data_IF_098841352543
#
_entry.id   IF_098841352543
#
_cell.length_a   1.000
_cell.length_b   1.000
_cell.length_c   1.000
_cell.angle_alpha   90.00
_cell.angle_beta   90.00
_cell.angle_gamma   90.00
#
_symmetry.space_group_name_H-M   'P 1'
#
loop_
_entity.id
_entity.type
_entity.pdbx_description
1 polymer ?
#
# COMPACT_ATOMS: atom_id res chain seq x y z
N UNK A 1 11.19 114.43 20.11
CA UNK A 1 10.65 112.96 19.63
C UNK A 1 11.88 111.96 19.99
N UNK A 2 12.62 111.70 20.57
CA UNK A 2 12.35 110.84 21.53
C UNK A 2 12.15 109.34 21.68
N UNK A 3 13.04 108.65 22.56
CA UNK A 3 12.84 107.65 22.98
C UNK A 3 12.05 106.27 22.41
N UNK A 4 11.27 106.50 21.49
CA UNK A 4 11.10 104.84 20.68
C UNK A 4 11.56 103.94 19.61
N UNK A 5 13.16 104.57 19.05
CA UNK A 5 13.64 104.50 18.17
C UNK A 5 14.77 103.22 18.86
N UNK A 6 15.12 103.43 20.46
CA UNK A 6 15.93 102.63 21.04
C UNK A 6 15.29 101.86 21.77
N UNK A 7 14.08 101.66 21.84
CA UNK A 7 13.36 100.15 22.13
C UNK A 7 12.93 98.89 21.20
N UNK A 8 12.51 99.48 20.18
CA UNK A 8 12.92 98.24 19.36
C UNK A 8 14.12 97.41 18.82
N UNK A 9 15.08 98.05 18.83
CA UNK A 9 16.32 97.14 18.96
C UNK A 9 16.84 96.53 20.26
N UNK A 10 16.55 96.76 21.50
CA UNK A 10 16.88 96.24 22.63
C UNK A 10 16.00 95.17 22.56
N UNK A 11 15.18 94.63 21.88
CA UNK A 11 14.20 93.49 21.85
C UNK A 11 14.68 92.53 20.96
N UNK A 12 15.71 92.83 20.27
CA UNK A 12 15.94 92.01 19.04
C UNK A 12 17.58 90.86 19.59
N UNK A 13 17.95 91.09 21.00
CA UNK A 13 19.15 90.28 21.04
C UNK A 13 18.49 89.53 22.69
N UNK A 14 17.37 88.37 21.96
CA UNK A 14 17.21 87.23 23.09
C UNK A 14 18.69 86.22 22.16
N UNK A 15 19.43 85.69 22.84
CA UNK A 15 19.74 84.72 22.47
C UNK A 15 19.24 83.49 22.57
N UNK A 16 18.84 82.79 21.16
CA UNK A 16 18.20 81.70 21.26
C UNK A 16 19.34 80.77 21.80
N UNK A 17 19.25 80.55 22.83
CA UNK A 17 20.07 79.22 23.38
C UNK A 17 20.13 78.19 22.14
N UNK A 18 20.80 77.60 21.38
CA UNK A 18 20.82 76.72 21.01
C UNK A 18 20.63 75.31 21.97
N UNK A 19 19.74 74.59 21.17
CA UNK A 19 19.16 73.95 22.11
C UNK A 19 20.19 72.71 21.34
N UNK A 20 21.46 72.78 21.83
CA UNK A 20 21.96 71.37 21.34
C UNK A 20 21.56 70.38 20.67
N UNK A 21 21.15 69.63 19.87
CA UNK A 21 20.54 68.99 20.04
C UNK A 21 21.14 67.36 20.65
N UNK A 22 20.29 67.42 21.75
CA UNK A 22 20.47 66.34 22.58
C UNK A 22 21.39 65.12 21.83
N UNK A 23 22.65 64.48 21.36
CA UNK A 23 22.34 63.68 20.70
C UNK A 23 21.45 61.78 21.03
N UNK A 24 20.68 61.66 20.14
CA UNK A 24 19.83 60.90 20.46
C UNK A 24 20.07 59.54 21.32
N UNK A 25 19.75 59.76 22.77
CA UNK A 25 20.37 58.67 23.42
C UNK A 25 19.84 57.61 23.08
N UNK A 26 21.13 56.99 22.89
CA UNK A 26 21.49 55.36 22.07
C UNK A 26 20.37 54.38 23.01
N UNK A 27 19.42 53.74 22.50
CA UNK A 27 18.34 52.73 23.20
C UNK A 27 19.35 51.63 23.92
N UNK A 28 18.42 51.78 25.42
CA UNK A 28 19.15 50.59 26.19
C UNK A 28 19.87 49.44 25.52
N UNK A 29 19.06 48.96 24.87
CA UNK A 29 19.19 47.70 24.13
C UNK A 29 20.40 48.01 22.80
N UNK A 30 20.57 48.83 22.07
CA UNK A 30 21.48 49.22 21.36
C UNK A 30 22.49 49.63 22.30
N UNK A 31 22.87 49.82 23.09
CA UNK A 31 24.27 49.89 24.32
C UNK A 31 24.38 48.18 24.61
N UNK A 32 23.36 48.02 25.04
CA UNK A 32 23.96 46.56 25.65
C UNK A 32 24.38 45.26 24.09
N UNK A 33 23.54 45.43 23.30
CA UNK A 33 24.10 44.51 22.46
C UNK A 33 25.49 44.63 21.90
N UNK A 34 25.97 46.53 21.68
CA UNK A 34 26.87 46.51 21.40
C UNK A 34 28.22 46.21 22.55
N UNK A 35 27.60 46.28 23.65
CA UNK A 35 28.73 46.08 24.57
C UNK A 35 28.51 44.56 25.20
N UNK A 36 27.72 43.30 25.01
CA UNK A 36 28.07 42.67 24.98
C UNK A 36 28.46 41.88 23.65
N UNK A 37 28.56 42.44 22.36
CA UNK A 37 29.17 41.61 20.90
C UNK A 37 30.45 42.53 20.28
N UNK A 38 31.03 43.09 20.94
CA UNK A 38 32.59 44.02 20.67
C UNK A 38 33.06 43.26 20.87
N UNK A 39 33.42 42.56 21.85
CA UNK A 39 34.35 41.76 22.71
C UNK A 39 34.03 40.42 22.18
N UNK A 40 33.28 39.29 21.77
CA UNK A 40 32.58 38.19 21.57
C UNK A 40 33.04 37.65 20.42
N UNK A 41 33.70 36.17 20.54
CA UNK A 41 34.29 35.59 19.66
C UNK A 41 33.29 34.01 19.09
N UNK A 42 32.55 34.03 18.58
CA UNK A 42 31.27 33.25 17.97
C UNK A 42 31.77 31.79 17.44
N UNK A 43 33.40 31.69 17.45
CA UNK A 43 34.45 30.48 17.12
C UNK A 43 35.13 30.11 18.25
N UNK A 44 34.68 30.56 19.78
CA UNK A 44 34.79 29.87 20.57
C UNK A 44 33.85 29.48 21.81
N UNK A 45 33.85 28.08 22.15
CA UNK A 45 32.69 27.64 23.37
C UNK A 45 32.73 28.69 24.35
N UNK A 46 31.47 28.82 24.73
CA UNK A 46 31.25 30.44 25.95
C UNK A 46 31.23 29.55 27.52
N UNK A 47 32.88 29.05 27.46
CA UNK A 47 33.08 29.10 28.87
C UNK A 47 34.75 29.41 29.31
N UNK A 48 34.56 30.32 31.02
CA UNK A 48 35.70 30.73 31.82
C UNK A 48 36.81 29.81 31.44
N UNK A 49 35.99 28.54 32.41
CA UNK A 49 37.25 27.36 32.29
C UNK A 49 37.04 25.76 31.20
N UNK A 50 37.62 25.84 30.54
CA UNK A 50 37.59 24.74 29.61
C UNK A 50 37.57 23.22 29.41
N UNK A 51 38.36 23.20 31.35
CA UNK A 51 37.47 21.92 31.41
C UNK A 51 36.09 21.43 31.75
N UNK A 52 35.45 22.39 31.71
CA UNK A 52 33.47 22.06 32.21
C UNK A 52 33.50 22.19 30.73
N UNK A 53 31.81 21.34 30.93
CA UNK A 53 31.75 20.83 29.56
C UNK A 53 30.15 21.72 28.99
N UNK A 54 30.09 22.34 28.11
CA UNK A 54 28.61 23.06 27.78
C UNK A 54 27.56 22.57 27.44
N UNK A 55 27.19 21.94 28.57
CA UNK A 55 25.77 21.32 28.36
C UNK A 55 24.18 21.91 27.61
N UNK A 56 24.18 21.28 26.53
CA UNK A 56 22.54 22.07 25.59
C UNK A 56 21.35 21.12 25.91
N UNK A 57 20.45 21.82 26.31
CA UNK A 57 19.32 21.09 26.67
C UNK A 57 18.33 20.85 25.17
N UNK A 58 17.60 20.03 24.67
CA UNK A 58 17.04 19.64 23.64
C UNK A 58 15.63 19.53 24.19
N UNK A 59 14.73 19.77 23.51
CA UNK A 59 13.09 19.74 23.53
C UNK A 59 12.96 19.09 21.67
N UNK A 60 12.25 18.29 21.94
CA UNK A 60 11.65 17.87 19.98
C UNK A 60 9.68 18.02 20.57
N UNK A 61 9.12 18.04 19.87
CA UNK A 61 8.09 18.15 19.43
C UNK A 61 7.48 17.81 18.50
N UNK A 62 6.82 16.22 17.52
CA UNK A 62 6.59 16.57 16.57
C UNK A 62 5.28 17.15 15.91
N UNK A 63 5.02 17.68 14.71
CA UNK A 63 4.14 18.37 14.27
C UNK A 63 3.26 17.78 13.17
N UNK A 64 4.14 16.87 12.26
CA UNK A 64 4.13 16.08 11.37
C UNK A 64 4.38 15.47 10.76
N UNK A 65 4.18 13.83 10.14
CA UNK A 65 4.81 13.14 9.52
C UNK A 65 4.15 13.54 8.15
N UNK A 66 5.45 13.86 7.06
CA UNK A 66 4.97 14.51 5.40
C UNK A 66 4.59 13.66 4.86
N UNK A 67 5.40 12.73 4.36
CA UNK A 67 6.07 11.66 3.50
C UNK A 67 6.60 9.99 4.33
N UNK A 68 6.62 9.02 3.81
CA UNK A 68 6.96 7.89 4.52
C UNK A 68 7.38 7.22 3.00
N UNK A 69 8.27 7.02 2.89
CA UNK A 69 9.06 6.38 1.63
C UNK A 69 9.60 4.86 1.70
N UNK A 70 8.80 3.55 1.32
CA UNK A 70 9.00 2.25 1.47
C UNK A 70 10.00 1.58 0.47
N UNK A 71 10.24 2.59 -0.36
CA UNK A 71 11.39 1.91 -1.75
C UNK A 71 12.34 2.79 -1.20
N UNK A 72 12.65 4.24 -0.84
CA UNK A 72 14.26 4.56 -1.17
C UNK A 72 14.42 4.29 0.98
N UNK A 73 13.44 3.51 1.78
CA UNK A 73 13.42 3.41 3.69
C UNK A 73 13.97 4.73 3.70
N UNK A 74 12.79 6.33 3.39
CA UNK A 74 12.96 7.66 4.18
C UNK A 74 11.40 7.63 4.73
N UNK A 75 11.68 8.54 5.43
CA UNK A 75 10.71 9.00 6.70
C UNK A 75 10.94 10.16 7.10
N UNK A 76 9.83 11.50 6.15
CA UNK A 76 9.91 12.61 6.30
C UNK A 76 8.95 13.70 7.30
N UNK A 77 9.69 14.13 8.48
CA UNK A 77 9.13 14.93 9.88
C UNK A 77 8.98 16.30 9.40
N UNK A 78 7.86 16.55 9.97
CA UNK A 78 8.40 18.10 10.54
C UNK A 78 8.15 17.97 12.13
N UNK A 79 9.62 18.71 12.60
CA UNK A 79 9.49 18.88 14.71
C UNK A 79 9.74 20.07 14.63
N UNK A 80 9.10 20.68 15.37
CA UNK A 80 9.72 21.55 16.47
C UNK A 80 10.93 21.31 17.38
N UNK A 81 11.76 21.73 17.27
CA UNK A 81 13.31 21.87 17.66
C UNK A 81 13.68 22.79 18.61
N UNK A 82 13.84 22.78 19.73
CA UNK A 82 14.26 23.64 20.70
C UNK A 82 15.72 23.33 21.80
N UNK A 83 16.87 24.13 21.13
CA UNK A 83 18.01 23.77 21.81
C UNK A 83 18.10 25.21 23.22
N UNK A 84 18.59 24.44 24.30
CA UNK A 84 18.94 25.91 25.26
C UNK A 84 20.74 25.14 25.63
N UNK A 85 21.28 26.27 25.91
CA UNK A 85 22.32 26.19 26.73
C UNK A 85 22.82 27.43 27.58
N UNK A 86 24.03 27.49 27.66
CA UNK A 86 24.35 28.65 28.95
C UNK A 86 25.79 29.08 28.39
N UNK A 87 25.75 30.44 27.83
CA UNK A 87 26.95 31.12 27.51
C UNK A 87 27.34 32.36 28.73
N UNK A 88 28.82 31.94 29.14
CA UNK A 88 29.16 32.49 30.42
C UNK A 88 29.77 34.10 30.21
N UNK A 89 29.65 34.30 28.85
CA UNK A 89 30.41 35.88 27.96
C UNK A 89 29.10 36.81 27.86
N UNK A 90 27.69 36.14 27.48
CA UNK A 90 26.65 37.09 26.88
C UNK A 90 25.38 37.18 28.73
N UNK A 91 26.59 37.65 29.53
CA UNK A 91 25.86 38.22 31.00
C UNK A 91 25.62 39.79 31.01
N UNK A 92 25.14 40.27 31.62
CA UNK A 92 24.32 41.94 31.95
C UNK A 92 23.80 42.00 33.54
N UNK A 93 23.52 42.94 33.90
CA UNK A 93 22.85 43.39 34.87
C UNK A 93 21.90 44.06 34.67
N UNK A 94 20.26 43.41 34.19
CA UNK A 94 18.77 43.88 34.21
C UNK A 94 18.77 45.53 34.59
N UNK A 95 19.47 45.86 35.70
CA UNK A 95 18.82 47.24 36.58
C UNK A 95 20.31 48.77 35.90
N UNK A 96 21.05 47.80 35.15
CA UNK A 96 22.31 49.02 34.06
C UNK A 96 21.55 49.15 33.22
N UNK A 97 20.28 48.42 31.92
CA UNK A 97 19.71 48.37 30.91
C UNK A 97 18.34 48.41 31.34
N UNK A 98 17.57 49.19 31.81
CA UNK A 98 16.90 49.74 31.86
C UNK A 98 15.78 49.04 32.37
N UNK A 99 15.63 47.45 32.89
CA UNK A 99 15.55 46.55 33.17
C UNK A 99 15.58 45.04 32.30
N UNK A 100 16.08 45.67 31.32
CA UNK A 100 15.97 44.51 30.03
C UNK A 100 16.54 43.13 30.77
N UNK A 101 15.87 41.73 30.56
CA UNK A 101 15.84 40.65 31.20
C UNK A 101 15.76 39.74 30.08
N UNK A 102 15.71 40.13 28.65
CA UNK A 102 15.97 39.16 27.68
C UNK A 102 15.80 39.92 26.46
N UNK A 103 16.62 39.42 25.38
CA UNK A 103 17.11 40.31 23.97
C UNK A 103 17.18 39.28 23.08
N UNK A 104 16.59 39.28 21.38
CA UNK A 104 16.98 39.15 20.22
C UNK A 104 18.66 39.33 19.73
N UNK A 105 19.05 38.14 19.87
CA UNK A 105 20.61 38.56 18.75
C UNK A 105 20.57 37.39 17.58
N UNK A 106 21.30 37.76 16.79
CA UNK A 106 21.56 37.01 15.49
C UNK A 106 22.39 35.94 15.77
N UNK A 107 22.15 34.33 15.36
CA UNK A 107 22.43 33.50 15.56
C UNK A 107 23.51 33.41 14.88
N UNK A 108 24.24 33.82 13.91
CA UNK A 108 25.22 33.89 13.71
C UNK A 108 26.42 35.21 13.82
N UNK A 109 26.08 35.21 14.69
CA UNK A 109 26.94 36.88 15.84
C UNK A 109 27.24 36.24 17.43
N UNK A 110 26.87 35.10 17.74
CA UNK A 110 27.30 34.15 18.76
C UNK A 110 27.60 32.43 18.25
N UNK A 111 28.03 31.92 19.52
CA UNK A 111 28.41 30.64 19.24
C UNK A 111 27.22 30.03 19.42
N UNK A 112 27.21 28.61 18.85
CA UNK A 112 26.21 27.62 18.45
C UNK A 112 26.76 26.33 18.21
N UNK A 113 26.05 25.58 19.18
CA UNK A 113 26.54 24.30 19.47
C UNK A 113 26.40 22.99 17.73
N UNK A 114 26.97 22.40 17.29
CA UNK A 114 27.02 21.77 16.18
C UNK A 114 26.67 20.20 16.25
N UNK A 115 24.64 20.53 16.97
CA UNK A 115 23.63 19.09 17.14
C UNK A 115 23.45 18.89 15.74
N UNK A 116 23.52 17.38 15.61
CA UNK A 116 23.15 16.92 13.87
C UNK A 116 22.26 15.97 14.34
N UNK A 117 21.58 15.21 13.69
CA UNK A 117 20.50 13.92 13.55
C UNK A 117 21.82 13.13 13.26
N UNK A 118 21.81 11.80 13.66
CA UNK A 118 22.64 10.58 13.02
C UNK A 118 22.40 10.25 11.35
N UNK A 119 21.03 10.13 11.62
CA UNK A 119 19.94 9.19 10.65
C UNK A 119 19.95 10.15 9.73
N UNK A 120 20.17 11.16 9.52
CA UNK A 120 19.99 12.18 8.11
C UNK A 120 20.66 12.00 6.95
N UNK A 121 19.88 12.49 5.97
CA UNK A 121 20.15 12.08 4.42
C UNK A 121 19.96 13.28 3.57
N UNK A 122 18.73 14.23 3.80
CA UNK A 122 18.65 15.58 3.45
C UNK A 122 18.33 16.77 4.34
N UNK A 123 19.02 17.90 3.82
CA UNK A 123 18.36 19.07 4.86
C UNK A 123 17.05 19.36 5.03
N UNK A 124 16.59 19.14 3.73
CA UNK A 124 14.91 19.53 3.35
C UNK A 124 14.90 20.52 3.43
N UNK A 125 13.29 21.23 3.49
CA UNK A 125 12.78 22.51 3.23
C UNK A 125 12.99 23.43 4.56
N UNK A 126 13.95 23.12 5.48
CA UNK A 126 13.94 23.90 6.80
C UNK A 126 14.13 25.19 6.52
N UNK A 127 13.11 26.25 7.01
CA UNK A 127 13.58 28.05 6.82
C UNK A 127 14.77 28.11 8.23
N UNK A 128 15.27 28.84 8.12
CA UNK A 128 16.36 30.00 8.45
C UNK A 128 15.80 30.56 9.50
N UNK A 129 16.10 30.35 10.87
CA UNK A 129 15.24 31.36 11.99
C UNK A 129 16.93 32.15 11.86
N UNK A 130 16.81 33.48 12.03
CA UNK A 130 18.27 34.25 11.99
C UNK A 130 18.61 34.78 13.29
N UNK A 131 17.44 34.47 14.14
CA UNK A 131 17.90 35.09 15.70
C UNK A 131 17.44 34.16 16.78
N UNK A 132 18.06 34.45 17.77
CA UNK A 132 17.72 33.57 19.23
C UNK A 132 17.29 34.93 20.41
N UNK A 133 16.85 34.12 21.53
CA UNK A 133 16.85 34.56 22.47
C UNK A 133 17.77 34.76 23.87
N UNK A 134 18.38 35.53 24.41
CA UNK A 134 19.91 35.50 25.06
C UNK A 134 18.73 36.17 26.67
N UNK A 135 18.96 35.40 27.46
CA UNK A 135 18.45 36.09 28.96
C UNK A 135 19.62 36.80 29.70
N UNK A 136 19.67 37.85 30.63
CA UNK A 136 20.53 38.05 31.20
C UNK A 136 21.36 37.31 32.07
N UNK A 137 21.12 36.05 32.31
CA UNK A 137 21.48 35.18 33.01
C UNK A 137 22.22 34.19 32.26
N UNK A 138 22.78 34.66 31.04
CA UNK A 138 23.46 33.93 29.95
C UNK A 138 23.02 32.86 28.90
N UNK A 139 21.68 32.47 29.54
CA UNK A 139 21.12 31.34 28.98
C UNK A 139 20.54 31.38 27.65
N UNK A 140 21.17 31.24 26.28
CA UNK A 140 20.57 31.26 24.79
C UNK A 140 19.32 30.04 24.71
N UNK A 141 18.57 30.79 23.95
CA UNK A 141 17.25 29.42 23.42
C UNK A 141 16.82 29.90 22.10
N UNK A 142 17.25 28.67 21.22
CA UNK A 142 17.09 28.75 19.81
C UNK A 142 16.00 27.70 19.69
N UNK A 143 15.00 28.19 19.23
CA UNK A 143 14.00 27.75 18.63
C UNK A 143 13.61 27.45 16.97
N UNK A 144 13.64 25.98 16.02
CA UNK A 144 14.06 25.93 14.80
C UNK A 144 12.64 24.67 14.44
N UNK A 145 11.78 25.56 13.69
CA UNK A 145 11.36 24.33 12.87
C UNK A 145 12.02 23.51 11.48
N UNK A 146 12.13 21.85 11.91
CA UNK A 146 12.88 21.32 10.97
C UNK A 146 12.19 20.53 10.24
N UNK A 147 12.60 20.41 9.02
CA UNK A 147 11.70 19.11 8.18
C UNK A 147 12.98 18.05 7.99
N UNK A 148 12.95 17.25 8.73
CA UNK A 148 13.75 16.06 9.13
C UNK A 148 13.35 15.32 7.48
N UNK A 149 14.58 14.89 6.93
CA UNK A 149 15.03 13.61 5.70
C UNK A 149 15.72 12.66 6.41
N UNK A 150 14.65 11.31 7.13
CA UNK A 150 15.56 10.45 8.14
C UNK A 150 15.70 9.25 7.21
N UNK A 151 17.20 8.70 7.48
CA UNK A 151 16.64 6.72 7.39
C UNK A 151 16.11 6.31 8.09
N UNK A 152 15.32 5.14 7.72
CA UNK A 152 14.34 4.36 8.81
C UNK A 152 14.04 3.19 7.79
N UNK A 153 14.36 2.20 9.23
CA UNK A 153 14.22 0.96 8.54
C UNK A 153 12.57 0.53 8.41
N UNK A 154 11.55 0.50 7.78
CA UNK A 154 10.51 0.35 7.48
C UNK A 154 10.05 -0.79 7.28
N UNK A 155 8.76 -1.83 8.10
CA UNK A 155 8.29 -2.96 7.96
C UNK A 155 6.91 -2.62 7.24
N UNK A 156 6.75 -2.70 6.26
CA UNK A 156 5.69 -2.44 5.22
C UNK A 156 4.79 -3.93 5.44
N UNK A 157 5.29 -5.44 5.68
CA UNK A 157 4.76 -6.39 5.63
C UNK A 157 3.10 -6.97 6.24
N UNK A 158 2.82 -5.40 7.04
CA UNK A 158 1.40 -5.60 7.64
C UNK A 158 0.40 -4.44 6.93
N UNK A 159 1.19 -3.73 5.85
CA UNK A 159 0.35 -2.72 5.08
C UNK A 159 -1.55 -2.92 4.76
N UNK A 160 -2.47 -2.44 5.22
CA UNK A 160 -2.19 -1.29 5.55
C UNK A 160 -2.29 -0.62 6.60
N UNK A 161 -2.36 -1.75 8.06
CA UNK A 161 -1.83 -1.92 9.52
C UNK A 161 -0.49 -2.10 10.36
N UNK A 162 0.38 -1.23 9.49
CA UNK A 162 1.40 -1.09 10.23
C UNK A 162 1.91 0.07 10.90
N UNK A 163 2.94 -0.14 12.17
CA UNK A 163 3.36 0.78 12.95
C UNK A 163 4.94 0.83 12.24
N UNK A 164 5.06 1.91 12.64
CA UNK A 164 6.90 2.46 12.04
C UNK A 164 7.08 2.36 13.50
N UNK A 165 8.30 2.31 13.91
CA UNK A 165 9.14 2.88 14.59
C UNK A 165 10.75 3.35 14.20
N UNK A 166 10.82 4.64 14.12
CA UNK A 166 12.28 5.50 13.17
C UNK A 166 12.58 6.26 14.50
N UNK A 167 14.39 5.88 14.46
CA UNK A 167 15.17 6.63 15.36
C UNK A 167 15.50 7.98 14.65
N UNK A 168 15.52 9.13 15.99
CA UNK A 168 16.10 9.86 15.62
C UNK A 168 17.21 10.40 16.80
N UNK A 169 18.39 10.49 16.15
CA UNK A 169 19.89 10.35 17.03
C UNK A 169 20.52 11.35 17.18
N UNK A 170 20.17 12.45 18.21
CA UNK A 170 21.00 14.31 18.13
C UNK A 170 22.62 13.38 18.89
N UNK A 171 23.30 14.23 18.36
CA UNK A 171 24.47 14.22 18.62
C UNK A 171 25.35 15.46 18.10
N UNK A 172 26.47 16.06 19.28
CA UNK A 172 27.36 17.28 18.56
C UNK A 172 28.24 15.84 17.46
N UNK A 173 28.60 16.33 16.25
CA UNK A 173 29.31 15.98 14.98
C UNK A 173 30.71 15.59 15.47
N UNK A 174 30.96 16.83 16.14
CA UNK A 174 32.70 17.08 16.30
C UNK A 174 32.87 17.08 17.72
N UNK A 175 32.60 17.74 18.81
CA UNK A 175 32.53 17.59 20.27
C UNK A 175 32.45 16.16 21.26
N UNK A 176 33.37 16.23 21.96
CA UNK A 176 33.01 14.77 22.86
C UNK A 176 32.31 15.35 24.21
N UNK A 177 31.69 14.14 25.06
CA UNK A 177 30.93 14.61 25.94
C UNK A 177 31.38 15.49 27.35
N UNK A 178 32.94 15.39 27.21
CA UNK A 178 33.65 16.42 28.04
C UNK A 178 33.95 18.04 27.47
N UNK A 179 33.27 18.38 26.46
CA UNK A 179 33.17 19.65 25.30
C UNK A 179 32.16 19.91 25.79
N UNK A 180 30.94 18.88 24.83
CA UNK A 180 29.45 19.39 24.97
C UNK A 180 28.79 18.06 25.21
N UNK A 181 28.15 18.40 26.23
CA UNK A 181 26.99 17.53 26.44
C UNK A 181 25.50 17.28 26.19
N UNK A 182 25.02 16.47 26.15
CA UNK A 182 23.54 16.85 25.94
C UNK A 182 22.65 16.32 27.30
N UNK A 183 21.41 16.56 27.18
CA UNK A 183 20.70 16.69 28.18
C UNK A 183 19.15 16.84 28.09
N UNK A 184 17.92 16.11 28.00
CA UNK A 184 15.97 16.62 27.68
C UNK A 184 16.18 18.07 28.85
N UNK A 185 15.33 19.11 27.75
CA UNK A 185 14.72 19.91 28.77
C UNK A 185 13.45 20.09 29.71
N UNK A 186 13.18 18.70 29.02
CA UNK A 186 11.52 18.36 29.89
C UNK A 186 11.85 16.92 30.37
N UNK A 187 11.25 16.05 31.17
CA UNK A 187 10.89 14.61 31.54
C UNK A 187 10.72 13.57 30.26
N UNK A 188 11.65 12.70 30.55
CA UNK A 188 11.64 11.85 28.99
C UNK A 188 9.93 11.12 28.93
N UNK A 189 9.15 11.31 29.53
CA UNK A 189 7.94 10.68 29.90
C UNK A 189 7.32 11.61 29.55
N UNK A 190 7.20 13.13 29.62
CA UNK A 190 6.46 14.07 29.36
C UNK A 190 6.39 14.04 27.98
N UNK A 191 7.77 14.19 27.29
CA UNK A 191 8.09 14.37 25.85
C UNK A 191 7.55 12.69 24.88
N UNK A 192 7.67 11.74 25.82
CA UNK A 192 6.82 10.37 25.16
C UNK A 192 5.70 10.48 25.33
N UNK A 193 5.08 11.63 25.75
CA UNK A 193 3.38 11.71 26.01
C UNK A 193 2.88 12.37 24.79
N UNK A 194 3.42 13.53 24.52
CA UNK A 194 3.52 15.05 24.05
C UNK A 194 2.75 14.65 22.62
N UNK A 195 1.56 14.41 22.53
CA UNK A 195 1.13 14.45 21.39
C UNK A 195 -0.11 15.79 21.08
N UNK A 196 0.05 17.18 21.26
CA UNK A 196 -0.78 18.02 21.77
C UNK A 196 -0.61 18.62 20.44
N UNK A 197 0.69 18.77 19.60
CA UNK A 197 0.76 19.62 18.23
C UNK A 197 0.71 18.59 17.32
N UNK A 198 0.44 17.73 17.29
CA UNK A 198 0.28 16.54 15.96
C UNK A 198 -0.69 17.05 15.20
N UNK A 199 -0.20 17.08 13.89
CA UNK A 199 -1.24 16.97 13.10
C UNK A 199 -2.18 15.87 12.70
N UNK A 200 -3.25 15.35 13.36
CA UNK A 200 -4.21 14.33 13.51
C UNK A 200 -4.77 13.98 12.16
N UNK A 201 -4.84 14.65 11.20
CA UNK A 201 -5.86 15.01 9.68
C UNK A 201 -4.84 14.04 8.93
N UNK A 202 -3.74 13.57 9.24
CA UNK A 202 -2.67 13.32 8.40
C UNK A 202 -3.28 11.74 8.23
N UNK A 203 -2.20 10.86 7.10
CA UNK A 203 -2.39 9.29 7.00
C UNK A 203 -1.52 8.85 8.03
N UNK A 204 -0.80 9.39 9.16
CA UNK A 204 -0.48 8.80 10.30
C UNK A 204 -1.06 9.48 11.18
N UNK A 205 -0.64 8.87 12.63
CA UNK A 205 -1.08 8.90 14.10
C UNK A 205 0.30 8.50 14.60
N UNK A 206 0.56 9.75 15.36
CA UNK A 206 1.62 9.77 16.56
C UNK A 206 1.06 9.22 17.71
N UNK A 207 1.89 8.07 18.08
CA UNK A 207 1.96 7.30 19.41
C UNK A 207 2.45 7.44 20.56
N UNK A 208 3.79 7.86 20.27
CA UNK A 208 4.71 8.40 21.54
C UNK A 208 5.97 8.34 21.00
N UNK A 209 6.64 9.68 21.75
CA UNK A 209 8.17 9.76 21.27
C UNK A 209 9.23 9.48 22.33
N UNK A 210 8.95 7.99 22.81
CA UNK A 210 9.99 7.60 24.13
C UNK A 210 11.59 8.45 23.70
N UNK A 211 12.27 8.36 24.38
CA UNK A 211 14.06 8.74 24.54
C UNK A 211 14.61 8.66 25.39
N UNK A 212 15.60 7.94 24.67
CA UNK A 212 17.17 7.87 25.54
C UNK A 212 18.29 8.37 25.35
N UNK A 213 18.97 8.55 26.29
CA UNK A 213 20.23 9.09 26.71
C UNK A 213 20.98 8.04 26.63
N UNK A 214 22.24 7.98 25.57
CA UNK A 214 22.98 7.31 25.81
C UNK A 214 25.09 7.71 25.00
N UNK A 215 26.10 7.14 25.85
CA UNK A 215 27.45 7.57 25.25
C UNK A 215 27.72 6.50 24.40
N UNK A 216 28.08 7.07 23.07
CA UNK A 216 28.82 6.45 21.99
C UNK A 216 30.68 6.77 22.28
N UNK A 217 30.76 5.52 22.91
CA UNK A 217 32.74 5.39 22.43
C UNK A 217 32.95 5.28 21.15
N UNK A 218 33.97 6.26 20.84
CA UNK A 218 34.10 6.25 19.00
C UNK A 218 35.78 6.30 19.36
N UNK A 219 36.57 5.41 19.05
CA UNK A 219 38.08 6.05 19.21
C UNK A 219 38.90 6.50 19.83
N UNK A 220 38.91 5.91 21.23
CA UNK A 220 38.85 6.62 22.82
C UNK A 220 38.39 7.90 23.44
N UNK A 221 37.12 8.11 22.66
CA UNK A 221 36.53 9.26 22.88
C UNK A 221 34.86 9.14 22.57
N UNK A 222 34.48 9.69 24.17
CA UNK A 222 32.89 9.73 24.35
C UNK A 222 32.24 10.80 24.13
N UNK A 223 30.90 10.25 23.26
CA UNK A 223 29.81 11.13 22.33
C UNK A 223 28.84 11.32 23.13
N UNK A 224 28.03 12.05 23.58
CA UNK A 224 27.09 12.58 23.96
C UNK A 224 25.89 12.37 23.33
N UNK A 225 24.57 11.14 23.42
CA UNK A 225 23.86 11.21 22.11
C UNK A 225 22.36 10.93 23.13
N UNK A 226 21.26 11.73 21.94
CA UNK A 226 19.73 11.22 22.54
C UNK A 226 19.04 10.82 21.75
N UNK A 227 18.71 9.50 21.90
CA UNK A 227 17.77 9.12 20.50
C UNK A 227 16.26 9.19 21.14
N UNK A 228 15.84 10.13 20.26
CA UNK A 228 14.52 9.94 20.01
C UNK A 228 14.12 8.33 19.05
N UNK A 229 12.85 7.65 19.82
CA UNK A 229 12.07 6.91 18.89
C UNK A 229 10.39 7.20 18.56
N UNK A 230 10.22 7.87 17.18
CA UNK A 230 8.85 8.15 16.88
C UNK A 230 8.30 6.65 16.33
N UNK A 231 6.85 6.69 17.52
CA UNK A 231 6.39 5.65 16.75
C UNK A 231 5.32 5.74 16.45
N UNK A 232 4.83 5.42 15.23
CA UNK A 232 3.79 6.04 14.14
C UNK A 232 2.57 4.73 14.08
N UNK A 233 1.52 5.17 14.05
CA UNK A 233 0.74 3.79 12.93
C UNK A 233 -0.23 4.74 11.64
N UNK A 234 -0.07 4.06 10.82
CA UNK A 234 -0.98 4.01 9.64
C UNK A 234 -2.43 4.12 9.81
N UNK A 235 -3.14 5.24 9.71
CA UNK A 235 -4.87 5.49 9.59
C UNK A 235 -5.09 4.12 8.16
N UNK A 236 -5.70 2.63 8.37
CA UNK A 236 -6.08 1.72 7.02
C UNK A 236 -7.40 2.31 6.47
N UNK A 237 -8.41 3.08 6.86
CA UNK A 237 -9.53 3.33 6.26
C UNK A 237 -9.71 3.36 4.94
N UNK A 238 -8.73 4.41 4.58
CA UNK A 238 -9.03 5.18 3.15
C UNK A 238 -8.31 3.71 2.11
N UNK A 239 -7.62 3.01 2.30
CA UNK A 239 -7.38 2.03 1.82
C UNK A 239 -8.00 0.77 2.05
N UNK A 240 -8.73 0.52 3.15
CA UNK A 240 -9.94 -0.62 2.92
C UNK A 240 -10.70 -0.42 2.39
N UNK A 241 -10.79 0.69 2.05
CA UNK A 241 -12.44 0.92 1.23
C UNK A 241 -11.99 1.66 -0.39
N UNK A 242 -10.78 1.67 -0.51
CA UNK A 242 -9.98 1.77 -2.04
C UNK A 242 -9.98 0.32 -2.93
N UNK A 243 -9.59 -0.64 -1.98
CA UNK A 243 -7.85 -1.46 -2.33
C UNK A 243 -9.30 -2.79 -2.12
N UNK A 244 -9.72 -3.01 -0.78
CA UNK A 244 -10.51 -4.21 -0.48
C UNK A 244 -11.58 -4.26 -1.21
N UNK A 245 -12.23 -3.47 -0.77
CA UNK A 245 -13.71 -3.47 -0.91
C UNK A 245 -14.20 -3.63 -2.17
N UNK A 246 -13.59 -3.24 -3.67
CA UNK A 246 -13.90 -3.21 -5.26
C UNK A 246 -13.32 -4.70 -5.29
N UNK A 247 -11.98 -5.03 -4.45
CA UNK A 247 -11.59 -6.64 -4.91
C UNK A 247 -12.53 -7.77 -4.31
N UNK A 248 -13.01 -7.48 -2.96
CA UNK A 248 -14.14 -8.35 -2.82
C UNK A 248 -15.37 -8.62 -3.46
N UNK A 249 -15.95 -7.17 -3.80
CA UNK A 249 -16.64 -7.08 -4.93
C UNK A 249 -16.60 -8.28 -6.18
N UNK A 250 -15.54 -7.76 -6.62
CA UNK A 250 -15.41 -8.12 -8.13
C UNK A 250 -15.29 -10.35 -7.85
N UNK A 251 -15.12 -10.71 -6.65
CA UNK A 251 -15.10 -11.79 -6.04
C UNK A 251 -16.44 -12.79 -5.81
N UNK A 252 -17.26 -11.43 -5.45
CA UNK A 252 -18.80 -12.06 -5.19
C UNK A 252 -19.17 -11.91 -7.01
N UNK A 253 -19.15 -11.09 -7.79
CA UNK A 253 -19.53 -10.96 -8.70
C UNK A 253 -18.68 -12.42 -9.68
N UNK A 254 -18.07 -12.96 -9.51
CA UNK A 254 -17.12 -14.00 -9.88
C UNK A 254 -18.06 -15.55 -9.68
N UNK A 255 -18.38 -15.34 -8.30
CA UNK A 255 -19.10 -16.20 -7.89
C UNK A 255 -20.28 -16.82 -8.27
N UNK A 256 -20.71 -15.39 -8.46
CA UNK A 256 -22.31 -15.34 -9.37
C UNK A 256 -22.28 -15.72 -10.81
N UNK A 257 -21.22 -15.30 -11.02
CA UNK A 257 -21.08 -15.63 -12.99
C UNK A 257 -21.44 -17.48 -12.70
N UNK A 258 -21.29 -17.92 -11.93
CA UNK A 258 -21.55 -19.48 -12.16
C UNK A 258 -22.90 -20.25 -12.27
N UNK A 259 -23.86 -18.97 -11.76
CA UNK A 259 -25.56 -19.09 -12.40
C UNK A 259 -25.59 -19.09 -13.62
N UNK A 260 -24.85 -18.47 -14.65
CA UNK A 260 -25.33 -18.49 -15.74
C UNK A 260 -25.02 -20.01 -16.57
N UNK A 261 -25.84 -20.59 -17.44
CA UNK A 261 -25.89 -21.19 -18.25
C UNK A 261 -24.33 -22.08 -18.93
N UNK A 262 -23.15 -23.04 -18.69
CA UNK A 262 -22.51 -22.82 -19.72
C UNK A 262 -22.56 -23.38 -20.84
N UNK A 263 -23.47 -23.56 -21.01
CA UNK A 263 -24.81 -24.01 -22.54
C UNK A 263 -24.10 -22.64 -23.61
N UNK A 264 -24.36 -21.13 -22.83
CA UNK A 264 -24.07 -20.32 -23.71
C UNK A 264 -22.04 -19.90 -23.35
N UNK A 265 -21.60 -19.09 -24.38
CA UNK A 265 -19.84 -18.52 -24.62
C UNK A 265 -20.52 -17.65 -23.69
N UNK A 266 -21.49 -16.82 -23.23
CA UNK A 266 -21.44 -15.53 -22.35
C UNK A 266 -20.85 -15.84 -20.87
N UNK A 267 -20.61 -16.72 -20.50
CA UNK A 267 -20.26 -17.23 -18.99
C UNK A 267 -18.33 -16.90 -19.42
N UNK A 268 -18.03 -17.24 -20.02
CA UNK A 268 -16.41 -16.91 -20.28
C UNK A 268 -16.16 -15.96 -20.64
N UNK A 269 -16.86 -15.33 -21.78
CA UNK A 269 -17.01 -13.33 -21.92
C UNK A 269 -17.13 -12.91 -20.56
N UNK A 270 -18.09 -13.42 -19.65
CA UNK A 270 -18.19 -12.93 -18.74
C UNK A 270 -17.04 -12.80 -17.46
N UNK A 271 -16.91 -13.95 -17.38
CA UNK A 271 -15.54 -14.62 -16.32
C UNK A 271 -14.10 -13.55 -16.70
N UNK A 272 -13.85 -13.39 -18.28
CA UNK A 272 -13.11 -12.73 -18.65
C UNK A 272 -13.21 -11.85 -18.95
N UNK A 273 -14.36 -10.83 -19.00
CA UNK A 273 -14.10 -9.26 -18.00
C UNK A 273 -13.87 -8.53 -17.12
N UNK A 274 -14.63 -10.11 -16.18
CA UNK A 274 -13.75 -9.76 -15.10
C UNK A 274 -12.78 -9.92 -14.57
N UNK A 275 -11.49 -10.58 -14.98
CA UNK A 275 -10.35 -11.16 -15.08
C UNK A 275 -9.56 -9.96 -15.49
N UNK A 276 -10.16 -9.02 -16.49
CA UNK A 276 -9.71 -7.80 -17.32
C UNK A 276 -9.59 -6.39 -16.15
N UNK A 277 -10.91 -6.20 -16.06
CA UNK A 277 -11.44 -5.56 -14.15
C UNK A 277 -10.29 -5.57 -13.90
N UNK A 278 -10.86 -6.81 -13.00
CA UNK A 278 -9.70 -6.69 -12.05
C UNK A 278 -7.85 -6.55 -12.07
N UNK A 279 -7.79 -6.82 -13.55
CA UNK A 279 -6.09 -6.36 -13.45
C UNK A 279 -6.25 -5.06 -13.97
N UNK A 280 -6.79 -4.40 -14.04
CA UNK A 280 -6.87 -3.18 -14.66
C UNK A 280 -7.01 -2.37 -13.56
N UNK A 281 -7.62 -2.68 -12.09
CA UNK A 281 -7.83 -1.94 -10.97
C UNK A 281 -6.69 -2.55 -10.54
N UNK A 282 -5.77 -3.81 -10.27
CA UNK A 282 -4.56 -4.28 -9.58
C UNK A 282 -3.47 -3.65 -10.21
N UNK A 283 -3.66 -2.84 -11.61
CA UNK A 283 -2.34 -2.14 -12.46
C UNK A 283 -2.41 -0.68 -11.57
N UNK A 284 -3.62 -0.05 -11.36
CA UNK A 284 -3.96 1.38 -11.17
C UNK A 284 -3.36 1.69 -10.06
N UNK A 285 -3.75 0.37 -8.75
CA UNK A 285 -3.55 0.57 -7.40
C UNK A 285 -2.00 0.17 -7.15
N UNK A 286 -0.90 -0.50 -8.16
CA UNK A 286 0.37 -0.73 -8.24
C UNK A 286 1.29 0.22 -7.67
N UNK A 287 1.15 1.73 -8.15
CA UNK A 287 1.66 2.33 -7.64
C UNK A 287 1.42 3.25 -6.19
N UNK A 288 0.05 3.13 -5.88
CA UNK A 288 0.04 3.05 -4.46
C UNK A 288 0.26 2.12 -3.27
N UNK A 289 0.54 1.32 -3.43
CA UNK A 289 1.67 0.53 -2.42
C UNK A 289 2.89 0.24 -2.63
N UNK A 290 3.64 0.76 -1.23
CA UNK A 290 5.24 1.05 -1.17
C UNK A 290 5.88 -0.55 -1.04
N UNK A 291 6.41 -0.48 -2.26
CA UNK A 291 6.98 -2.13 -2.23
C UNK A 291 8.45 -1.64 -2.05
N UNK A 292 8.60 -2.51 -1.01
CA UNK A 292 10.06 -3.09 -0.48
C UNK A 292 10.58 -3.73 -1.22
N UNK A 293 11.68 -4.28 -1.55
CA UNK A 293 13.17 -5.19 -2.27
C UNK A 293 13.04 -6.32 -1.49
N UNK A 294 12.83 -6.81 -0.08
CA UNK A 294 13.05 -7.84 0.73
C UNK A 294 11.80 -8.53 1.18
N UNK A 295 10.46 -7.69 1.36
CA UNK A 295 9.23 -8.40 1.09
C UNK A 295 8.13 -7.88 0.59
N UNK A 296 7.52 -8.71 -0.23
CA UNK A 296 6.25 -8.20 -0.44
C UNK A 296 5.04 -8.03 0.69
N UNK A 297 4.51 -6.96 0.50
CA UNK A 297 3.53 -6.67 1.86
C UNK A 297 1.99 -8.11 1.50
N UNK A 298 1.71 -8.48 2.77
CA UNK A 298 0.42 -9.17 2.73
C UNK A 298 -0.83 -9.21 1.44
N UNK A 299 -1.48 -7.54 1.62
CA UNK A 299 -1.74 -7.17 0.81
C UNK A 299 -1.30 -7.57 -0.72
N UNK A 300 -0.42 -7.52 -1.19
CA UNK A 300 0.28 -8.21 -2.42
C UNK A 300 -0.30 -9.66 -2.82
N UNK A 301 0.04 -10.49 -1.76
CA UNK A 301 -0.57 -12.02 -1.45
C UNK A 301 -1.39 -11.99 -1.76
N UNK A 302 -2.64 -11.25 -0.80
CA UNK A 302 -4.12 -10.72 -1.38
C UNK A 302 -4.59 -11.11 -2.75
N UNK A 303 -3.99 -10.24 -3.10
CA UNK A 303 -4.27 -9.83 -4.68
C UNK A 303 -3.51 -10.97 -5.68
N UNK A 304 -2.66 -11.63 -5.16
CA UNK A 304 -2.11 -12.45 -6.11
C UNK A 304 -2.76 -13.93 -5.95
N UNK A 305 -3.41 -14.67 -4.49
CA UNK A 305 -4.57 -15.27 -4.80
C UNK A 305 -5.81 -15.14 -5.34
N UNK A 306 -6.06 -13.91 -4.68
CA UNK A 306 -7.12 -13.43 -5.84
C UNK A 306 -7.31 -13.85 -7.49
N UNK A 307 -6.26 -13.18 -7.87
CA UNK A 307 -5.98 -13.38 -9.38
C UNK A 307 -5.86 -15.10 -9.93
N UNK A 308 -5.17 -15.98 -8.97
CA UNK A 308 -5.24 -16.97 -9.19
C UNK A 308 -6.48 -18.21 -9.40
N UNK A 309 -7.52 -17.85 -8.37
CA UNK A 309 -8.99 -17.81 -8.06
C UNK A 309 -9.85 -17.80 -8.56
N UNK A 310 -9.40 -15.75 -9.96
CA UNK A 310 -10.02 -15.67 -10.68
C UNK A 310 -9.69 -16.46 -12.33
N UNK A 311 -8.26 -16.67 -11.75
CA UNK A 311 -7.84 -18.05 -13.61
C UNK A 311 -8.59 -19.32 -13.56
N UNK A 312 -8.37 -19.60 -12.39
CA UNK A 312 -8.94 -20.95 -11.90
C UNK A 312 -10.35 -20.92 -12.39
N UNK A 313 -11.12 -20.26 -12.00
CA UNK A 313 -12.85 -20.13 -11.92
C UNK A 313 -12.99 -20.16 -13.42
N UNK A 314 -12.27 -19.48 -13.98
CA UNK A 314 -12.46 -19.14 -15.73
C UNK A 314 -11.86 -20.75 -16.66
N UNK A 315 -10.61 -20.89 -15.73
CA UNK A 315 -9.95 -22.36 -16.80
C UNK A 315 -11.35 -23.57 -16.39
N UNK A 316 -12.08 -23.70 -15.15
CA UNK A 316 -12.98 -24.32 -14.84
C UNK A 316 -14.06 -24.31 -15.82
N UNK A 317 -14.12 -22.84 -16.33
CA UNK A 317 -15.78 -22.71 -17.05
C UNK A 317 -15.25 -23.11 -18.38
N UNK A 318 -14.13 -23.23 -18.90
CA UNK A 318 -13.67 -23.47 -20.04
C UNK A 318 -13.86 -25.20 -20.25
N UNK A 319 -13.14 -25.68 -18.98
CA UNK A 319 -13.09 -26.91 -19.21
C UNK A 319 -14.72 -27.94 -19.32
N UNK A 320 -15.25 -27.28 -18.19
CA UNK A 320 -16.85 -27.47 -18.87
C UNK A 320 -17.55 -27.15 -20.04
N UNK A 321 -17.75 -26.03 -20.88
CA UNK A 321 -17.68 -25.76 -22.31
C UNK A 321 -17.22 -26.34 -23.27
N UNK A 322 -16.02 -27.33 -22.96
CA UNK A 322 -15.03 -28.14 -23.78
C UNK A 322 -15.57 -29.37 -23.61
N UNK A 323 -16.01 -29.62 -22.22
CA UNK A 323 -16.88 -30.97 -22.23
C UNK A 323 -17.97 -31.39 -22.56
N UNK A 324 -19.03 -30.14 -22.78
CA UNK A 324 -20.35 -30.10 -23.66
C UNK A 324 -20.12 -30.29 -24.58
N UNK A 325 -19.24 -29.21 -25.61
CA UNK A 325 -18.42 -29.41 -26.82
C UNK A 325 -18.28 -30.73 -27.48
N UNK A 326 -17.50 -31.22 -26.61
CA UNK A 326 -16.74 -33.01 -26.98
C UNK A 326 -18.05 -33.41 -27.31
N UNK A 327 -18.90 -33.65 -26.29
CA UNK A 327 -20.34 -34.41 -26.75
C UNK A 327 -21.14 -34.12 -28.01
N UNK A 328 -21.21 -32.87 -27.76
CA UNK A 328 -21.97 -32.48 -29.51
C UNK A 328 -21.43 -33.00 -30.59
N UNK A 329 -19.70 -33.27 -30.60
CA UNK A 329 -18.96 -33.63 -31.60
C UNK A 329 -19.25 -35.29 -32.01
N UNK A 330 -18.70 -35.80 -31.11
CA UNK A 330 -19.03 -37.41 -30.91
C UNK A 330 -20.53 -38.06 -31.49
N UNK A 331 -21.67 -37.21 -31.19
CA UNK A 331 -22.83 -37.88 -31.70
C UNK A 331 -22.63 -36.91 -32.96
N UNK A 332 -22.40 -36.13 -33.71
CA UNK A 332 -22.42 -35.47 -34.66
C UNK A 332 -21.46 -36.42 -35.98
N UNK A 333 -20.25 -36.58 -35.63
CA UNK A 333 -19.81 -37.94 -36.37
C UNK A 333 -19.86 -39.08 -35.98
N UNK A 334 -20.81 -39.99 -35.26
CA UNK A 334 -21.94 -40.66 -35.08
C UNK A 334 -22.75 -40.80 -36.01
N UNK A 335 -23.79 -39.80 -36.60
CA UNK A 335 -24.93 -39.23 -37.19
C UNK A 335 -24.11 -38.62 -38.97
N UNK A 336 -23.09 -38.27 -39.11
CA UNK A 336 -23.00 -38.39 -40.37
C UNK A 336 -21.97 -39.62 -40.84
N UNK A 337 -21.54 -40.72 -39.83
CA UNK A 337 -20.87 -42.19 -40.38
C UNK A 337 -22.19 -43.06 -40.51
N UNK A 338 -23.68 -42.68 -40.21
CA UNK A 338 -24.11 -43.53 -40.68
C UNK A 338 -24.85 -43.23 -42.14
N UNK A 339 -25.07 -41.48 -41.84
CA UNK A 339 -25.48 -41.49 -43.42
C UNK A 339 -24.85 -41.45 -44.55
N UNK A 340 -22.99 -42.01 -43.96
CA UNK A 340 -22.36 -41.65 -45.25
C UNK A 340 -22.32 -43.34 -45.38
N UNK A 341 -22.62 -44.44 -45.11
CA UNK A 341 -22.60 -45.82 -45.13
C UNK A 341 -24.28 -46.14 -46.19
N UNK A 342 -24.86 -45.51 -45.37
CA UNK A 342 -26.33 -45.90 -46.19
C UNK A 342 -26.14 -45.23 -47.62
N UNK A 343 -25.30 -44.02 -47.81
CA UNK A 343 -25.29 -43.64 -49.02
C UNK A 343 -24.07 -44.48 -49.83
N UNK A 344 -23.48 -45.26 -49.05
CA UNK A 344 -22.56 -45.80 -50.01
C UNK A 344 -23.49 -47.32 -50.36
N UNK A 345 -24.18 -47.49 -49.34
CA UNK A 345 -25.26 -49.09 -50.08
C UNK A 345 -25.98 -48.77 -51.23
N UNK A 346 -25.93 -47.76 -51.46
CA UNK A 346 -27.13 -47.83 -52.84
C UNK A 346 -26.42 -47.67 -54.17
N UNK A 347 -24.60 -47.82 -53.87
CA UNK A 347 -24.16 -47.65 -55.58
C UNK A 347 -23.27 -49.17 -55.71
N UNK A 348 -23.11 -49.91 -54.99
CA UNK A 348 -22.51 -51.48 -55.39
C UNK A 348 -23.07 -53.08 -55.34
N UNK A 349 -24.54 -53.05 -55.53
CA UNK A 349 -25.47 -54.30 -55.70
C UNK A 349 -25.04 -54.88 -56.77
N UNK A 350 -23.94 -54.94 -57.01
CA UNK A 350 -23.87 -56.00 -57.95
C UNK A 350 -22.65 -56.99 -58.40
N UNK A 351 -22.13 -56.94 -57.54
CA UNK A 351 -20.88 -58.07 -57.43
C UNK A 351 -20.25 -58.87 -56.16
N UNK A 352 -21.03 -59.06 -55.30
CA UNK A 352 -21.07 -59.94 -53.86
C UNK A 352 -21.60 -60.88 -54.06
N UNK A 353 -22.64 -61.21 -54.60
CA UNK A 353 -23.69 -62.18 -54.72
C UNK A 353 -22.80 -63.52 -55.48
N UNK A 354 -21.54 -63.69 -56.25
CA UNK A 354 -21.19 -64.72 -56.45
C UNK A 354 -19.88 -65.20 -55.63
N UNK A 355 -19.81 -65.17 -54.18
CA UNK A 355 -19.03 -65.06 -53.56
C UNK A 355 -19.32 -66.52 -52.44
N UNK A 356 -20.32 -66.80 -52.35
CA UNK A 356 -21.28 -67.41 -50.80
C UNK A 356 -21.65 -68.99 -51.01
N UNK A 357 -21.58 -69.21 -52.44
CA UNK A 357 -21.85 -70.49 -52.25
C UNK A 357 -20.71 -71.58 -52.06
N UNK A 358 -19.65 -72.00 -51.89
CA UNK A 358 -18.54 -72.56 -51.92
C UNK A 358 -18.18 -72.58 -50.33
N UNK A 359 -18.60 -72.29 -49.17
CA UNK A 359 -18.39 -72.59 -47.58
C UNK A 359 -19.00 -73.46 -46.82
N UNK A 360 -19.78 -74.12 -47.33
CA UNK A 360 -21.03 -74.80 -46.42
C UNK A 360 -20.85 -76.38 -46.73
N UNK A 361 -19.85 -76.79 -46.03
CA UNK A 361 -19.51 -78.51 -45.66
C UNK A 361 -19.21 -78.57 -44.45
N UNK A 362 -19.79 -79.31 -43.85
CA UNK A 362 -18.57 -80.46 -42.55
C UNK A 362 -18.98 -79.22 -41.07
N UNK A 363 -19.51 -79.87 -40.46
CA UNK A 363 -19.70 -79.72 -38.77
C UNK A 363 -21.19 -79.73 -38.29
N UNK A 364 -21.61 -81.05 -38.26
CA UNK A 364 -22.63 -81.48 -37.31
C UNK A 364 -22.45 -81.67 -35.62
N UNK A 365 -22.69 -81.65 -34.60
CA UNK A 365 -24.20 -81.95 -34.26
C UNK A 365 -24.81 -81.62 -32.92
N UNK A 366 -26.30 -81.90 -32.48
CA UNK A 366 -26.29 -81.82 -31.35
C UNK A 366 -26.36 -80.40 -30.18
N UNK A 367 -27.44 -80.23 -29.12
CA UNK A 367 -28.83 -80.57 -28.97
C UNK A 367 -29.56 -79.66 -28.31
N UNK A 368 -31.07 -80.05 -29.06
CA UNK A 368 -32.60 -79.92 -27.70
C UNK A 368 -32.68 -78.09 -27.83
N UNK A 369 -33.96 -77.47 -27.79
CA UNK A 369 -34.51 -76.96 -26.70
C UNK A 369 -35.61 -76.15 -27.72
N UNK A 370 -37.21 -76.29 -28.13
CA UNK A 370 -37.93 -76.06 -29.19
C UNK A 370 -39.16 -75.69 -27.48
N UNK A 371 -40.13 -74.56 -28.11
CA UNK A 371 -40.64 -73.94 -28.98
C UNK A 371 -41.07 -72.81 -28.08
N UNK A 372 -41.93 -71.75 -29.25
CA UNK A 372 -42.93 -71.40 -30.49
C UNK A 372 -42.85 -70.48 -30.57
N UNK A 373 -43.38 -70.14 -31.94
CA UNK A 373 -44.22 -69.11 -32.45
C UNK A 373 -43.80 -68.93 -34.01
N UNK A 374 -44.41 -69.57 -34.77
CA UNK A 374 -44.76 -68.94 -36.36
C UNK A 374 -43.89 -68.69 -37.38
N UNK A 375 -43.74 -69.89 -38.47
CA UNK A 375 -43.35 -69.88 -39.44
C UNK A 375 -43.72 -68.88 -40.37
N UNK A 376 -43.51 -68.47 -41.43
CA UNK A 376 -44.14 -67.94 -42.61
C UNK A 376 -42.50 -67.96 -43.37
N UNK A 377 -42.63 -69.32 -44.48
CA UNK A 377 -41.40 -68.71 -45.67
C UNK A 377 -42.00 -69.34 -46.46
N UNK A 378 -43.02 -68.73 -47.65
CA UNK A 378 -43.17 -68.61 -49.29
C UNK A 378 -42.59 -67.86 -50.17
N UNK A 379 -41.87 -67.70 -50.55
CA UNK A 379 -41.45 -66.70 -51.24
C UNK A 379 -42.55 -66.83 -52.93
N UNK A 380 -43.36 -65.85 -53.10
CA UNK A 380 -44.10 -65.86 -54.07
C UNK A 380 -43.61 -64.24 -54.41
N UNK A 381 -42.95 -64.58 -56.24
CA UNK A 381 -42.64 -63.47 -56.39
C UNK A 381 -44.07 -62.99 -56.94
N UNK A 382 -44.43 -61.57 -56.45
CA UNK A 382 -45.24 -60.58 -56.69
C UNK A 382 -44.76 -59.40 -56.09
N UNK A 383 -44.80 -58.34 -56.90
CA UNK A 383 -43.74 -57.11 -56.77
C UNK A 383 -45.04 -56.17 -56.62
N UNK A 384 -45.36 -56.31 -54.69
CA UNK A 384 -46.46 -55.47 -54.39
C UNK A 384 -45.99 -54.49 -53.65
N UNK A 385 -46.98 -53.48 -53.95
CA UNK A 385 -46.00 -51.69 -53.51
C UNK A 385 -46.35 -51.11 -51.88
N UNK A 386 -46.81 -52.70 -51.68
CA UNK A 386 -47.57 -52.50 -49.84
C UNK A 386 -46.06 -53.14 -49.40
N UNK A 387 -45.66 -54.05 -49.46
CA UNK A 387 -43.95 -54.39 -49.15
C UNK A 387 -43.04 -53.29 -49.39
N UNK A 388 -42.86 -52.97 -49.92
CA UNK A 388 -41.95 -51.70 -50.29
C UNK A 388 -42.21 -50.37 -49.20
N UNK A 389 -43.32 -50.56 -49.35
CA UNK A 389 -43.90 -49.29 -48.37
C UNK A 389 -44.00 -49.48 -46.79
N UNK A 390 -44.18 -51.31 -46.59
CA UNK A 390 -44.20 -51.60 -45.46
C UNK A 390 -42.24 -51.80 -44.95
N UNK A 391 -41.49 -51.57 -45.94
CA UNK A 391 -39.84 -51.60 -45.57
C UNK A 391 -39.64 -50.52 -45.88
N UNK A 392 -40.01 -49.58 -46.36
CA UNK A 392 -39.91 -47.92 -46.05
C UNK A 392 -39.99 -47.37 -44.83
N UNK A 393 -41.34 -48.08 -44.05
CA UNK A 393 -42.08 -47.51 -42.64
C UNK A 393 -41.22 -48.37 -41.92
N UNK A 394 -40.68 -49.44 -41.87
CA UNK A 394 -39.52 -49.92 -41.43
C UNK A 394 -38.16 -49.48 -41.21
N UNK A 395 -37.36 -48.35 -41.83
CA UNK A 395 -36.55 -48.11 -41.91
C UNK A 395 -36.97 -46.59 -41.05
N UNK A 396 -38.14 -45.81 -41.28
CA UNK A 396 -38.40 -44.98 -41.04
C UNK A 396 -38.72 -45.12 -39.25
N UNK A 397 -39.19 -46.00 -39.08
CA UNK A 397 -39.73 -46.82 -37.96
C UNK A 397 -37.96 -46.59 -36.84
N UNK A 398 -36.93 -47.55 -37.53
CA UNK A 398 -35.64 -47.74 -36.82
C UNK A 398 -34.93 -46.50 -36.95
N UNK A 399 -34.89 -45.60 -37.99
CA UNK A 399 -34.28 -44.08 -38.34
C UNK A 399 -34.82 -43.42 -36.92
N UNK A 400 -35.98 -43.31 -37.06
CA UNK A 400 -36.73 -42.22 -35.33
C UNK A 400 -36.32 -42.84 -34.15
N UNK A 401 -36.21 -44.35 -34.43
CA UNK A 401 -35.83 -45.53 -32.94
C UNK A 401 -34.18 -44.79 -32.49
N UNK A 402 -33.28 -44.49 -33.09
CA UNK A 402 -31.91 -44.42 -33.15
C UNK A 402 -31.80 -42.70 -33.17
N UNK A 403 -32.69 -41.95 -33.45
CA UNK A 403 -32.60 -40.48 -33.56
C UNK A 403 -33.82 -40.26 -31.70
N UNK A 404 -33.89 -41.01 -31.33
CA UNK A 404 -34.74 -41.33 -30.17
C UNK A 404 -33.65 -41.26 -28.95
N UNK A 405 -33.14 -42.39 -29.60
CA UNK A 405 -31.55 -43.10 -28.82
C UNK A 405 -30.24 -42.60 -28.46
N UNK A 406 -30.14 -41.41 -29.84
CA UNK A 406 -29.08 -40.45 -29.43
C UNK A 406 -29.58 -39.23 -28.63
N UNK A 407 -30.66 -38.85 -28.67
CA UNK A 407 -31.33 -37.69 -28.14
C UNK A 407 -31.37 -37.86 -26.48
N UNK A 408 -31.88 -39.25 -26.18
CA UNK A 408 -31.88 -39.98 -25.01
C UNK A 408 -30.42 -40.30 -24.23
N UNK A 409 -29.63 -40.61 -25.11
CA UNK A 409 -27.78 -39.91 -25.13
C UNK A 409 -27.57 -39.16 -24.50
N UNK A 410 -27.28 -38.10 -25.63
CA UNK A 410 -27.06 -36.22 -25.52
C UNK A 410 -27.56 -36.17 -24.03
N UNK A 411 -28.92 -36.23 -23.98
CA UNK A 411 -29.51 -35.68 -22.18
C UNK A 411 -29.13 -36.34 -21.58
N UNK A 412 -28.59 -37.27 -21.17
CA UNK A 412 -27.84 -38.49 -19.95
C UNK A 412 -26.57 -37.79 -20.04
N UNK A 413 -25.78 -37.26 -20.98
CA UNK A 413 -24.39 -36.47 -21.11
C UNK A 413 -24.54 -35.10 -20.60
N UNK A 414 -25.47 -34.29 -21.08
CA UNK A 414 -25.38 -32.82 -20.52
C UNK A 414 -25.95 -33.32 -18.88
N UNK A 415 -26.69 -33.76 -18.64
CA UNK A 415 -26.70 -34.32 -17.06
C UNK A 415 -25.86 -34.33 -16.62
N UNK A 416 -25.18 -35.18 -17.08
CA UNK A 416 -23.63 -35.24 -16.29
C UNK A 416 -22.69 -34.22 -16.42
N UNK A 417 -22.48 -33.48 -17.14
CA UNK A 417 -21.83 -32.88 -17.03
C UNK A 417 -22.27 -31.34 -16.49
N UNK A 418 -23.39 -31.20 -16.35
CA UNK A 418 -24.22 -30.16 -15.52
C UNK A 418 -23.93 -30.77 -13.51
N UNK A 419 -23.70 -32.06 -13.42
CA UNK A 419 -23.00 -32.17 -12.21
C UNK A 419 -21.82 -32.45 -11.74
N UNK A 420 -21.28 -32.24 -12.91
CA UNK A 420 -19.52 -31.89 -12.95
C UNK A 420 -19.24 -30.41 -12.80
N UNK A 421 -19.93 -29.59 -13.41
CA UNK A 421 -20.30 -28.04 -12.92
C UNK A 421 -20.68 -27.93 -11.88
N UNK A 422 -21.32 -28.56 -10.69
CA UNK A 422 -22.03 -28.03 -9.81
C UNK A 422 -21.02 -28.99 -8.71
N UNK A 423 -20.33 -29.84 -9.30
CA UNK A 423 -19.10 -30.24 -8.07
C UNK A 423 -17.97 -29.32 -7.82
N UNK A 424 -16.95 -28.82 -9.54
CA UNK A 424 -16.76 -27.84 -9.91
C UNK A 424 -16.80 -26.26 -9.01
N UNK A 425 -18.22 -26.13 -9.11
CA UNK A 425 -18.38 -25.11 -8.51
C UNK A 425 -18.65 -25.13 -6.66
N UNK A 426 -18.91 -26.20 -6.07
CA UNK A 426 -18.87 -26.88 -4.84
C UNK A 426 -17.42 -26.94 -4.63
N UNK A 427 -16.45 -27.05 -5.32
CA UNK A 427 -15.20 -27.01 -4.83
C UNK A 427 -14.55 -25.59 -4.66
N UNK A 428 -15.19 -24.39 -5.79
CA UNK A 428 -14.55 -23.70 -5.86
C UNK A 428 -14.82 -22.70 -4.74
N UNK A 429 -16.56 -23.00 -4.06
CA UNK A 429 -16.96 -21.95 -3.05
C UNK A 429 -16.44 -22.57 -1.68
N UNK A 430 -15.84 -23.62 -1.67
CA UNK A 430 -15.01 -24.23 -0.36
C UNK A 430 -13.98 -23.22 -0.43
N UNK A 431 -13.30 -23.62 -1.75
CA UNK A 431 -11.68 -22.43 -1.57
C UNK A 431 -11.84 -21.04 -1.18
N UNK A 432 -13.12 -20.52 -1.79
CA UNK A 432 -13.33 -19.22 -1.62
C UNK A 432 -13.43 -19.12 -0.04
N UNK A 433 -14.50 -19.44 0.34
CA UNK A 433 -14.98 -19.68 1.79
C UNK A 433 -13.60 -19.98 2.66
N UNK A 434 -12.50 -21.24 2.36
CA UNK A 434 -11.44 -20.84 3.09
C UNK A 434 -10.11 -19.72 3.45
N UNK A 435 -10.59 -19.25 1.99
CA UNK A 435 -9.67 -18.12 2.09
C UNK A 435 -10.31 -16.75 2.49
N UNK A 436 -11.63 -16.61 2.92
CA UNK A 436 -12.31 -15.61 3.46
C UNK A 436 -12.19 -15.81 4.78
N UNK A 437 -11.83 -17.09 5.21
CA UNK A 437 -11.81 -17.47 6.90
C UNK A 437 -10.31 -17.13 7.23
N UNK A 438 -9.13 -17.45 6.56
CA UNK A 438 -8.35 -16.92 7.33
C UNK A 438 -7.69 -15.09 6.66
N UNK A 439 -8.87 -14.99 6.13
CA UNK A 439 -8.49 -13.56 5.84
C UNK A 439 -8.84 -12.79 7.26
N UNK A 440 -10.51 -13.33 7.84
CA UNK A 440 -10.77 -12.60 8.90
C UNK A 440 -10.14 -13.04 10.20
N UNK A 441 -9.43 -14.05 10.06
CA UNK A 441 -8.51 -14.58 11.18
C UNK A 441 -7.51 -13.59 11.47
N UNK A 442 -6.71 -13.34 10.18
CA UNK A 442 -5.57 -12.49 10.43
C UNK A 442 -5.78 -10.76 10.36
N UNK A 443 -7.16 -10.26 9.71
CA UNK A 443 -8.03 -9.07 10.65
C UNK A 443 -7.86 -9.36 12.16
N UNK A 444 -8.81 -10.30 12.47
CA UNK A 444 -8.54 -10.23 14.48
C UNK A 444 -7.45 -10.09 14.82
N UNK A 445 -6.35 -10.47 14.07
CA UNK A 445 -5.03 -10.37 15.21
C UNK A 445 -4.47 -8.83 14.83
N UNK A 446 -4.93 -8.47 13.53
CA UNK A 446 -4.23 -6.96 12.89
C UNK A 446 -5.09 -5.72 13.39
N UNK A 447 -6.24 -6.36 14.01
CA UNK A 447 -7.13 -5.04 14.77
C UNK A 447 -7.11 -5.01 15.64
N UNK A 448 -6.27 -5.93 17.22
CA UNK A 448 -6.10 -6.07 18.18
C UNK A 448 -4.21 -5.87 18.59
N UNK A 449 -4.06 -5.60 17.44
CA UNK A 449 -2.83 -5.56 17.76
C UNK A 449 -2.20 -4.26 17.66
#
# INVERSE_FOLDING_TARGET
MSSVLLLSLLLSVIPQAELVPEKPKSSALNQLTKLLLCKYNCGIRPVQNWTKPTTVYIDLIIQSVLDVDGKTQKVTTSIWYRQIWNDEFLVWDPEEFDGITEISLSSDAIWVPDVIISEFVDVGKSPVIPYVYVNCTGTVKNYKPIHVVSACHLEIYAFPFDKQNCTLTFRSWLHSVNEVDLALWRPAEEIANDTREFMNDGEWELLSVPSHYWILNLEDRDYAQIQFNVLIRRRPLLYVVSLLIPSIFLMVVDVTSFYLPPNSGTRITFKTSILLGYTVIRVNLMDEIPATAIKTPLIGVFFAVCMALLVLSLAMSIFVVKLLNYSEKEVKDMSIFACLLDKYSSMDQSFIERAFTSLKILGDMEQSGEPDLFSLTEVSNNDSPLEKILQEVMSLRLYLQEEDNEDSSQSYWVELCLKVDKLLFSVYLLLVFIYLMTLLLHWGDWSSA
#
